data_IF_849551131868
#
_entry.id   IF_849551131868
#
_cell.length_a   1.000
_cell.length_b   1.000
_cell.length_c   1.000
_cell.angle_alpha   90.00
_cell.angle_beta   90.00
_cell.angle_gamma   90.00
#
_symmetry.space_group_name_H-M   'P 1'
#
loop_
_entity.id
_entity.type
_entity.pdbx_description
1 polymer ?
#
# COMPACT_ATOMS: atom_id res chain seq x y z
N UNK A 1 -14.97 -4.77 9.24
CA UNK A 1 -13.85 -4.28 8.52
C UNK A 1 -12.74 -5.88 7.77
N UNK A 2 -13.10 -5.73 6.14
CA UNK A 2 -12.48 -6.83 6.04
C UNK A 2 -11.47 -6.54 4.98
N UNK A 3 -10.22 -7.14 5.13
CA UNK A 3 -8.83 -7.07 4.01
C UNK A 3 -8.94 -8.21 3.29
N UNK A 4 -9.44 -7.69 2.28
CA UNK A 4 -9.41 -8.89 0.75
C UNK A 4 -8.15 -8.50 -0.80
N UNK A 5 -8.13 -9.27 -1.85
CA UNK A 5 -7.70 -9.01 -2.87
C UNK A 5 -8.64 -8.14 -3.42
N UNK A 6 -8.12 -7.01 -4.30
CA UNK A 6 -8.85 -5.81 -5.32
C UNK A 6 -9.51 -6.77 -6.16
N UNK A 7 -10.35 -6.22 -6.73
CA UNK A 7 -11.08 -6.74 -7.94
C UNK A 7 -11.41 -5.79 -8.94
N UNK A 8 -11.48 -6.22 -10.36
CA UNK A 8 -11.71 -5.62 -11.29
C UNK A 8 -12.79 -3.71 -10.84
N UNK A 9 -13.96 -4.07 -9.85
CA UNK A 9 -15.30 -3.27 -9.75
C UNK A 9 -14.10 -2.07 -8.34
N UNK A 10 -13.01 -2.55 -8.02
CA UNK A 10 -12.70 -1.68 -7.32
C UNK A 10 -11.63 -0.82 -7.77
N UNK A 11 -11.34 -0.79 -9.08
CA UNK A 11 -10.44 -0.46 -9.60
C UNK A 11 -10.76 1.90 -9.44
N UNK A 12 -11.73 1.75 -10.02
CA UNK A 12 -11.98 3.36 -10.01
C UNK A 12 -11.91 3.64 -8.37
N UNK A 13 -12.69 2.81 -7.12
CA UNK A 13 -12.25 3.12 -5.91
C UNK A 13 -10.90 3.42 -5.47
N UNK A 14 -9.76 2.67 -5.88
CA UNK A 14 -8.66 2.80 -5.99
C UNK A 14 -7.73 3.26 -6.31
N UNK A 15 -8.10 3.88 -7.12
CA UNK A 15 -7.66 5.22 -8.00
C UNK A 15 -7.93 6.62 -7.26
N UNK A 16 -9.34 6.83 -7.06
CA UNK A 16 -9.71 7.93 -6.31
C UNK A 16 -8.89 7.74 -5.04
N UNK A 17 -8.74 6.64 -3.73
CA UNK A 17 -8.23 6.77 -2.66
C UNK A 17 -6.55 7.06 -2.55
N UNK A 18 -6.00 6.07 -4.15
CA UNK A 18 -4.70 6.61 -3.81
C UNK A 18 -4.16 8.22 -4.64
N UNK A 19 -5.08 8.62 -5.87
CA UNK A 19 -4.91 10.15 -5.77
C UNK A 19 -5.31 11.04 -4.68
N UNK A 20 -6.35 10.85 -3.81
CA UNK A 20 -6.85 11.75 -2.61
C UNK A 20 -5.24 11.53 -1.44
N UNK A 21 -5.03 10.01 -1.17
CA UNK A 21 -4.20 10.05 -0.20
C UNK A 21 -2.87 10.77 -0.61
N UNK A 22 -2.20 10.56 -1.83
CA UNK A 22 -1.10 11.29 -2.29
C UNK A 22 -0.53 12.53 -3.10
N UNK A 23 -2.28 13.52 -3.00
CA UNK A 23 -2.35 14.86 -3.73
C UNK A 23 -1.27 15.67 -2.29
N UNK A 24 -1.06 16.78 -2.85
CA UNK A 24 0.32 17.76 -2.73
C UNK A 24 1.11 16.84 -1.53
N UNK A 25 1.65 15.74 -1.62
CA UNK A 25 2.70 14.86 -1.61
C UNK A 25 3.66 14.86 -2.71
N UNK A 26 5.00 14.75 -2.45
CA UNK A 26 6.51 14.73 -3.82
C UNK A 26 5.99 13.35 -4.26
N UNK A 27 4.74 12.36 -3.55
CA UNK A 27 4.97 11.05 -4.49
C UNK A 27 3.43 11.24 -5.54
N UNK A 28 2.80 12.00 -5.37
CA UNK A 28 1.63 12.37 -6.20
C UNK A 28 2.02 12.01 -7.81
N UNK A 29 0.98 11.13 -8.48
CA UNK A 29 1.30 11.09 -9.88
C UNK A 29 -0.06 11.26 -9.86
N UNK A 30 -0.08 11.78 -11.58
CA UNK A 30 -1.18 12.09 -12.59
C UNK A 30 -2.30 10.94 -12.46
N UNK A 31 -3.07 11.17 -12.29
CA UNK A 31 -4.37 10.41 -11.98
C UNK A 31 -4.53 9.27 -13.33
N UNK A 32 -4.17 9.82 -14.54
CA UNK A 32 -3.89 8.64 -15.87
C UNK A 32 -2.80 7.84 -15.68
N UNK A 33 -1.29 8.28 -14.95
CA UNK A 33 -0.45 7.02 -14.49
C UNK A 33 -1.07 6.42 -13.01
N UNK A 34 -2.13 6.69 -12.16
CA UNK A 34 -2.08 5.65 -11.48
C UNK A 34 -3.32 4.73 -11.67
N UNK A 35 -4.52 5.54 -12.55
CA UNK A 35 -5.22 4.05 -13.15
C UNK A 35 -4.70 3.21 -14.18
N UNK A 36 -3.44 3.68 -15.24
CA UNK A 36 -3.08 2.98 -15.52
C UNK A 36 -2.30 1.73 -14.71
N UNK A 37 -1.33 1.62 -13.68
CA UNK A 37 -0.92 1.39 -13.08
C UNK A 37 -2.05 0.47 -12.40
N UNK A 38 -3.16 0.63 -11.79
CA UNK A 38 -3.96 -0.18 -11.17
C UNK A 38 -4.71 -1.16 -11.76
N UNK A 39 -5.04 -0.81 -12.83
CA UNK A 39 -5.78 -1.26 -13.74
C UNK A 39 -4.52 -2.52 -14.66
N UNK A 40 -3.48 -2.62 -14.86
CA UNK A 40 -2.50 -3.39 -14.86
C UNK A 40 -2.19 -4.27 -13.54
N UNK A 41 -2.30 -3.93 -12.70
CA UNK A 41 -1.97 -4.95 -11.14
C UNK A 41 -3.37 -5.40 -10.91
N UNK A 42 -4.88 -5.34 -11.06
CA UNK A 42 -6.24 -5.95 -10.57
C UNK A 42 -6.94 -6.23 -11.73
N UNK A 43 -6.38 -6.05 -13.16
CA UNK A 43 -7.41 -6.60 -14.14
C UNK A 43 -6.15 -7.07 -15.07
N UNK A 44 -4.79 -6.74 -15.61
CA UNK A 44 -3.82 -7.80 -16.41
C UNK A 44 -3.50 -8.76 -15.66
N UNK A 45 -3.82 -8.63 -13.77
CA UNK A 45 -2.92 -9.70 -12.99
C UNK A 45 -1.39 -9.89 -13.19
N UNK A 46 -1.21 -9.34 -12.59
CA UNK A 46 0.63 -9.59 -12.25
C UNK A 46 0.67 -10.25 -11.25
N UNK A 47 1.49 -11.32 -11.27
CA UNK A 47 1.69 -12.75 -10.57
C UNK A 47 2.81 -12.02 -9.19
N UNK A 48 3.69 -11.33 -10.00
CA UNK A 48 4.44 -10.99 -8.54
C UNK A 48 4.01 -9.72 -8.13
N UNK A 49 2.93 -9.07 -8.48
CA UNK A 49 2.78 -8.20 -7.52
C UNK A 49 1.32 -7.96 -7.36
N UNK A 50 0.96 -7.71 -5.78
CA UNK A 50 -0.45 -7.83 -5.50
C UNK A 50 -1.83 -7.04 -5.03
N UNK A 51 -2.32 -6.03 -5.44
CA UNK A 51 -3.14 -5.54 -4.50
C UNK A 51 -4.20 -5.79 -3.40
N UNK A 52 -4.15 -5.45 -2.43
CA UNK A 52 -5.18 -5.77 -0.99
C UNK A 52 -6.01 -3.78 -0.56
N UNK A 53 -7.18 -4.53 -0.60
CA UNK A 53 -8.50 -3.51 -0.54
C UNK A 53 -8.52 -3.50 0.71
N UNK A 54 -8.87 -2.38 1.82
CA UNK A 54 -9.67 -2.85 3.17
C UNK A 54 -10.97 -2.35 2.94
N UNK A 55 -12.37 -3.40 3.26
CA UNK A 55 -13.46 -2.73 3.19
C UNK A 55 -13.90 -2.27 4.64
N UNK A 56 -15.12 -0.98 3.89
CA UNK A 56 -16.03 -0.92 5.50
C UNK A 56 -16.96 -1.15 4.98
N UNK A 57 -17.70 -1.83 5.96
CA UNK A 57 -19.50 -2.66 5.93
C UNK A 57 -20.51 -1.49 5.84
N UNK A 58 -21.32 -1.31 4.62
CA UNK A 58 -21.95 0.05 4.65
C UNK A 58 -22.65 -0.21 6.11
N UNK A 59 -22.95 1.02 6.49
CA UNK A 59 -24.08 1.07 8.06
C UNK A 59 -25.32 0.80 7.30
N UNK A 60 -26.17 -0.48 7.43
CA UNK A 60 -27.39 -0.56 7.25
C UNK A 60 -28.15 1.05 7.47
N UNK A 61 -29.24 2.03 7.16
CA UNK A 61 -29.51 2.71 7.14
C UNK A 61 -30.93 2.45 7.27
N UNK A 62 -30.69 1.94 8.48
CA UNK A 62 -32.44 2.03 9.39
C UNK A 62 -33.70 2.98 8.43
N UNK A 63 -33.60 3.48 7.46
CA UNK A 63 -34.84 4.13 6.86
C UNK A 63 -35.40 3.15 5.79
N UNK A 64 -36.68 2.90 6.51
CA UNK A 64 -37.17 2.50 5.00
C UNK A 64 -37.86 3.58 4.18
N UNK A 65 -37.76 3.83 3.18
CA UNK A 65 -38.27 4.86 2.02
C UNK A 65 -37.77 3.89 1.02
N UNK A 66 -39.03 3.24 0.21
CA UNK A 66 -39.43 2.83 -0.74
C UNK A 66 -39.12 3.80 -1.90
N UNK A 67 -38.23 3.94 -3.00
CA UNK A 67 -37.72 4.53 -3.91
C UNK A 67 -37.43 3.57 -4.87
N UNK A 68 -38.10 3.61 -5.90
CA UNK A 68 -38.13 2.91 -7.12
C UNK A 68 -36.34 3.47 -8.02
N UNK A 69 -35.60 2.03 -8.01
CA UNK A 69 -34.96 2.49 -9.73
C UNK A 69 -34.14 3.07 -10.32
N UNK A 70 -32.92 3.26 -9.18
CA UNK A 70 -31.37 3.53 -10.27
C UNK A 70 -30.44 2.09 -10.32
N UNK A 71 -30.07 1.82 -11.41
CA UNK A 71 -28.74 0.87 -11.79
C UNK A 71 -28.05 0.77 -10.17
N UNK A 72 -28.15 0.35 -9.14
CA UNK A 72 -26.98 0.07 -7.97
C UNK A 72 -26.00 -0.14 -8.75
N UNK A 73 -24.54 0.62 -8.65
CA UNK A 73 -23.50 -0.30 -9.09
C UNK A 73 -23.24 -1.08 -7.94
N UNK A 74 -22.80 -2.29 -7.93
CA UNK A 74 -22.15 -3.31 -7.19
C UNK A 74 -21.54 -3.18 -5.83
N UNK A 75 -21.13 -1.66 -5.88
CA UNK A 75 -20.75 -1.05 -4.17
C UNK A 75 -21.75 -1.15 -3.25
N UNK A 76 -22.74 -1.33 -3.25
CA UNK A 76 -23.36 -1.59 -2.17
C UNK A 76 -23.40 -3.10 -1.75
N UNK A 77 -23.21 -3.92 -2.03
CA UNK A 77 -23.19 -5.39 -1.79
C UNK A 77 -21.45 -5.55 -0.98
N UNK A 78 -20.74 -4.73 -1.43
CA UNK A 78 -19.46 -5.33 -0.92
C UNK A 78 -18.70 -4.10 0.08
N UNK A 79 -19.42 -3.44 0.23
CA UNK A 79 -18.97 -2.27 1.20
C UNK A 79 -18.17 -1.10 0.26
N UNK A 80 -17.72 -0.16 1.13
CA UNK A 80 -16.76 0.84 1.01
C UNK A 80 -15.50 0.58 0.98
N UNK A 81 -14.54 0.84 -0.22
CA UNK A 81 -13.16 0.73 -0.18
C UNK A 81 -12.48 1.66 0.56
N UNK A 82 -11.96 1.65 1.51
CA UNK A 82 -11.44 2.55 3.08
C UNK A 82 -9.39 2.44 3.25
N UNK A 83 -9.63 1.78 2.02
CA UNK A 83 -7.90 1.54 2.56
C UNK A 83 -7.61 0.69 1.07
N UNK A 84 -5.99 1.23 1.25
CA UNK A 84 -5.05 0.32 -0.26
C UNK A 84 -3.76 -0.21 -0.04
N UNK A 85 -3.66 -1.18 -0.65
CA UNK A 85 -1.73 -1.18 -0.27
C UNK A 85 -1.37 -2.05 -1.23
N UNK A 86 -0.01 -2.08 -1.60
CA UNK A 86 0.42 -3.76 -2.94
C UNK A 86 1.32 -4.14 -2.42
N UNK A 87 1.63 -5.41 -2.24
CA UNK A 87 2.94 -5.84 -2.06
C UNK A 87 3.49 -6.49 -3.32
N UNK A 88 4.65 -6.36 -3.63
CA UNK A 88 5.54 -6.91 -4.96
C UNK A 88 6.50 -8.03 -4.01
N UNK A 89 6.54 -9.23 -4.62
CA UNK A 89 7.54 -10.08 -4.29
C UNK A 89 8.71 -10.44 -5.58
N UNK A 90 8.60 -9.50 -6.26
CA UNK A 90 9.93 -9.34 -7.15
C UNK A 90 10.48 -7.98 -7.54
N UNK A 91 11.80 -7.82 -7.58
CA UNK A 91 12.70 -6.74 -7.91
C UNK A 91 12.43 -6.09 -9.34
N UNK A 92 11.40 -6.91 -10.07
CA UNK A 92 10.97 -6.14 -11.73
C UNK A 92 9.85 -5.14 -11.21
N UNK A 93 9.11 -5.57 -10.87
CA UNK A 93 7.46 -4.79 -10.42
C UNK A 93 8.03 -3.57 -9.37
N UNK A 94 9.02 -3.59 -8.41
CA UNK A 94 9.42 -2.53 -7.87
C UNK A 94 9.41 -1.34 -8.45
N UNK A 95 9.41 -0.13 -7.54
CA UNK A 95 9.66 1.33 -8.20
C UNK A 95 11.03 0.79 -8.38
N UNK A 96 11.73 1.63 -9.47
CA UNK A 96 13.55 1.75 -9.54
C UNK A 96 13.96 2.67 -8.43
N UNK A 97 14.53 2.77 -7.14
CA UNK A 97 15.59 3.48 -5.95
C UNK A 97 16.78 4.11 -6.90
N UNK A 98 16.96 4.74 -6.87
CA UNK A 98 18.08 6.08 -6.96
C UNK A 98 19.36 5.83 -6.22
N UNK A 99 18.99 5.31 -4.89
CA UNK A 99 20.21 5.14 -4.49
C UNK A 99 19.89 3.50 -3.98
N UNK A 100 21.28 2.53 -4.55
CA UNK A 100 21.27 1.37 -4.49
C UNK A 100 21.64 0.57 -3.01
N UNK A 101 21.76 1.36 -2.26
CA UNK A 101 21.58 1.51 -0.42
C UNK A 101 19.92 1.52 -0.10
N UNK A 102 19.29 1.84 -0.90
CA UNK A 102 18.04 1.56 -0.24
C UNK A 102 17.17 0.74 -1.17
N UNK A 103 17.64 -0.01 -1.79
CA UNK A 103 17.26 -1.46 -2.70
C UNK A 103 17.23 -2.38 -1.76
N UNK A 104 16.02 -3.12 -1.34
CA UNK A 104 15.85 -3.94 -0.79
C UNK A 104 16.55 -5.74 -1.56
N UNK A 105 16.64 -6.41 -0.63
CA UNK A 105 16.95 -7.41 -1.46
C UNK A 105 16.18 -8.26 -2.95
N UNK A 106 16.72 -8.67 -4.08
CA UNK A 106 15.89 -8.80 -5.15
C UNK A 106 14.51 -9.87 -5.04
N UNK A 107 14.83 -10.91 -4.01
CA UNK A 107 13.56 -11.67 -3.11
C UNK A 107 13.05 -11.64 -2.37
N UNK A 108 12.99 -10.21 -1.93
CA UNK A 108 12.48 -9.67 -1.07
C UNK A 108 10.95 -9.51 -1.12
N UNK A 109 9.68 -9.55 -0.08
CA UNK A 109 8.61 -9.11 -0.47
C UNK A 109 8.66 -7.58 0.04
N UNK A 110 7.88 -6.84 -1.09
CA UNK A 110 8.38 -4.80 -0.74
C UNK A 110 6.75 -4.45 -0.89
N UNK A 111 6.40 -4.13 0.41
CA UNK A 111 4.85 -3.08 0.40
C UNK A 111 5.13 -1.74 -0.08
N UNK A 112 3.87 -1.48 -1.18
CA UNK A 112 4.11 -0.03 -1.50
C UNK A 112 2.62 0.72 -1.45
N UNK A 113 2.57 1.91 -1.79
CA UNK A 113 0.89 2.58 -2.03
C UNK A 113 0.03 2.43 -0.76
N UNK A 114 0.25 2.16 0.29
CA UNK A 114 -0.45 1.68 1.49
C UNK A 114 -0.93 3.04 1.86
N UNK A 115 -2.21 3.16 1.89
CA UNK A 115 -2.87 4.30 2.12
C UNK A 115 -4.33 3.81 2.50
N UNK A 116 -4.84 5.08 3.27
CA UNK A 116 -6.48 4.59 4.10
C UNK A 116 -6.98 6.14 4.27
N UNK A 117 -8.52 6.00 3.41
CA UNK A 117 -9.37 7.20 3.02
C UNK A 117 -8.93 8.29 4.65
N UNK A 118 -9.33 9.18 4.03
CA UNK A 118 -9.07 10.51 5.38
C UNK A 118 -10.26 10.13 6.46
N UNK A 119 -11.45 10.01 5.97
CA UNK A 119 -12.77 9.63 6.69
C UNK A 119 -12.42 8.57 7.61
N UNK A 120 -11.89 7.55 6.97
CA UNK A 120 -11.54 5.52 8.07
C UNK A 120 -10.68 6.19 9.08
N UNK A 121 -9.37 6.94 8.53
CA UNK A 121 -8.20 7.17 9.77
C UNK A 121 -8.65 7.02 11.12
N UNK A 122 -7.42 6.35 11.89
CA UNK A 122 -7.21 5.90 13.32
C UNK A 122 -8.38 4.75 13.58
N UNK A 123 -9.31 4.35 12.80
CA UNK A 123 -9.87 2.79 13.05
C UNK A 123 -9.11 1.88 12.97
N UNK A 124 -7.64 1.69 12.81
CA UNK A 124 -6.96 0.52 12.76
C UNK A 124 -6.60 0.11 11.18
N UNK A 125 -7.14 0.37 10.51
CA UNK A 125 -7.36 0.02 8.85
C UNK A 125 -5.69 -0.05 8.41
N UNK A 126 -4.57 0.88 8.34
CA UNK A 126 -3.45 0.89 7.90
C UNK A 126 -2.53 -0.46 8.59
N UNK A 127 -3.13 -0.46 9.87
CA UNK A 127 -2.85 -2.23 10.77
C UNK A 127 -3.13 -2.95 10.14
N UNK A 128 -4.21 -3.27 9.69
CA UNK A 128 -4.97 -4.39 9.33
C UNK A 128 -4.54 -4.53 7.94
N UNK A 129 -4.14 -3.79 6.82
CA UNK A 129 -3.59 -3.56 5.78
C UNK A 129 -1.78 -4.44 5.93
N UNK A 130 -1.24 -3.71 6.65
CA UNK A 130 -0.06 -4.33 6.53
C UNK A 130 0.32 -5.69 7.40
N UNK A 131 -0.54 -6.39 8.20
CA UNK A 131 -0.87 -7.76 8.68
C UNK A 131 -1.28 -8.38 7.92
N UNK A 132 -2.48 -8.02 7.02
CA UNK A 132 -2.83 -8.72 5.86
C UNK A 132 -1.46 -9.19 4.71
N UNK A 133 -0.88 -8.16 4.69
CA UNK A 133 0.11 -8.16 3.24
C UNK A 133 1.39 -9.13 4.36
N UNK A 134 1.60 -9.08 5.31
CA UNK A 134 2.96 -10.05 6.18
C UNK A 134 1.87 -11.49 6.03
N UNK A 135 0.64 -11.71 6.42
CA UNK A 135 0.31 -12.85 5.86
C UNK A 135 -0.09 -13.69 4.57
N UNK A 136 -0.03 -12.71 3.82
CA UNK A 136 0.27 -13.21 2.43
C UNK A 136 1.05 -13.50 2.27
N UNK A 137 2.41 -12.65 2.40
CA UNK A 137 3.90 -13.13 2.28
C UNK A 137 4.71 -14.51 2.52
N UNK A 138 3.75 -14.12 3.56
CA UNK A 138 3.89 -15.51 4.59
C UNK A 138 3.49 -17.22 3.68
N UNK A 139 2.31 -16.87 3.23
CA UNK A 139 1.32 -17.95 2.90
C UNK A 139 1.91 -18.11 1.30
N UNK A 140 2.89 -17.18 0.75
CA UNK A 140 3.82 -17.03 -0.53
C UNK A 140 5.37 -17.78 -0.43
N UNK A 141 5.62 -17.96 0.83
CA UNK A 141 6.53 -18.31 1.73
C UNK A 141 7.81 -17.50 1.27
N UNK A 142 7.36 -16.46 1.53
CA UNK A 142 8.23 -15.45 1.70
C UNK A 142 8.79 -15.20 3.52
N UNK A 143 9.67 -14.58 3.84
CA UNK A 143 10.34 -14.28 5.12
C UNK A 143 10.52 -12.97 5.98
N UNK A 144 10.41 -11.61 4.75
CA UNK A 144 10.02 -10.85 5.59
C UNK A 144 9.84 -9.63 4.00
N UNK A 145 9.29 -8.74 4.98
CA UNK A 145 8.81 -7.24 4.52
C UNK A 145 9.46 -6.32 4.66
N UNK A 146 10.29 -5.76 2.82
CA UNK A 146 10.42 -4.59 3.09
C UNK A 146 9.18 -3.09 2.95
N UNK A 147 9.96 -1.88 3.09
CA UNK A 147 9.41 -0.91 2.88
C UNK A 147 10.26 0.41 3.06
N UNK A 148 9.49 1.59 2.36
CA UNK A 148 9.87 2.66 2.27
C UNK A 148 9.20 4.05 2.87
N UNK A 149 9.58 4.92 3.99
CA UNK A 149 8.94 5.56 4.78
C UNK A 149 9.71 6.85 4.76
N UNK A 150 8.89 8.17 4.45
CA UNK A 150 9.49 9.78 4.63
C UNK A 150 9.48 9.71 6.52
N UNK A 151 10.70 10.29 6.36
CA UNK A 151 11.12 11.12 7.55
C UNK A 151 10.42 11.90 7.99
N UNK A 152 9.64 12.60 7.47
CA UNK A 152 8.63 13.40 7.88
C UNK A 152 6.98 12.66 7.95
N UNK A 153 7.09 12.14 7.73
CA UNK A 153 5.94 11.55 8.21
C UNK A 153 5.52 10.57 9.09
N UNK A 154 5.42 11.62 10.10
CA UNK A 154 5.46 10.72 12.17
C UNK A 154 3.86 9.72 11.84
N UNK A 155 3.00 9.55 11.11
CA UNK A 155 2.00 8.64 11.40
C UNK A 155 2.31 7.45 10.77
N UNK A 156 2.78 7.25 8.97
CA UNK A 156 3.14 6.04 8.67
C UNK A 156 4.00 5.43 9.65
N UNK A 157 5.27 6.30 10.20
CA UNK A 157 6.26 5.82 10.99
C UNK A 157 6.23 5.17 12.04
N UNK A 158 5.38 5.77 12.88
CA UNK A 158 4.85 5.30 14.02
C UNK A 158 4.42 4.05 13.55
N UNK A 159 3.27 3.70 12.65
CA UNK A 159 2.53 2.34 11.91
C UNK A 159 3.65 1.37 11.98
N UNK A 160 4.54 1.68 11.32
CA UNK A 160 5.03 0.41 10.65
C UNK A 160 6.31 -0.08 12.42
N UNK A 161 6.44 1.10 12.71
CA UNK A 161 7.66 0.87 14.14
C UNK A 161 6.60 -0.11 14.95
N UNK A 162 5.31 0.81 15.03
CA UNK A 162 4.22 -0.42 16.38
C UNK A 162 4.30 -1.83 16.09
N UNK A 163 3.93 -2.23 14.57
CA UNK A 163 4.13 -3.38 14.31
C UNK A 163 5.26 -4.16 14.17
N UNK A 164 6.49 -3.61 14.63
CA UNK A 164 7.44 -4.21 14.57
C UNK A 164 8.41 -3.82 13.44
N UNK A 165 8.53 -3.54 12.40
CA UNK A 165 9.60 -2.84 11.48
C UNK A 165 10.74 -2.23 12.09
N UNK A 166 11.82 -2.71 11.66
CA UNK A 166 13.19 -1.89 12.11
C UNK A 166 13.55 -0.94 11.05
N UNK A 167 14.23 -0.11 11.74
CA UNK A 167 15.35 0.65 10.18
C UNK A 167 16.44 -0.24 9.93
N UNK A 168 16.85 -0.20 8.30
CA UNK A 168 17.47 -0.91 8.26
C UNK A 168 18.76 0.24 7.39
N UNK A 169 18.02 1.51 6.72
CA UNK A 169 18.82 2.40 5.90
C UNK A 169 18.51 3.56 5.68
N UNK A 170 18.90 4.67 5.52
CA UNK A 170 17.72 5.72 5.59
C UNK A 170 19.05 6.39 4.21
N UNK A 171 18.40 7.22 3.49
CA UNK A 171 18.71 8.24 2.09
C UNK A 171 19.60 9.26 2.70
N UNK A 172 20.81 9.00 2.06
CA UNK A 172 21.75 10.30 2.34
C UNK A 172 21.08 11.82 2.09
N UNK A 173 21.08 12.38 2.30
CA UNK A 173 20.95 13.75 2.30
C UNK A 173 22.24 14.39 1.60
N UNK A 174 21.65 14.36 -0.29
CA UNK A 174 22.48 15.45 -0.72
C UNK A 174 22.88 16.97 -0.14
N UNK A 175 24.09 17.33 0.19
CA UNK A 175 24.26 18.60 0.82
C UNK A 175 24.14 19.84 -0.43
N UNK A 176 24.41 19.21 -1.71
CA UNK A 176 23.87 19.66 -3.09
C UNK A 176 22.58 19.82 -3.13
N UNK A 177 21.96 19.02 -3.38
CA UNK A 177 20.44 18.68 -3.28
C UNK A 177 19.85 20.36 -2.58
N UNK A 178 19.69 20.09 -1.55
CA UNK A 178 19.87 21.38 -0.08
C UNK A 178 20.03 22.48 -0.80
N UNK A 179 21.29 22.95 -1.47
CA UNK A 179 21.09 23.86 -2.00
C UNK A 179 20.71 24.64 -3.16
N UNK A 180 20.02 23.78 -3.68
CA UNK A 180 19.41 23.90 -5.25
C UNK A 180 17.40 23.93 -4.88
N UNK A 181 17.26 23.57 -3.57
CA UNK A 181 16.06 24.06 -3.39
C UNK A 181 15.42 22.86 -3.57
N UNK A 182 15.59 21.29 -3.56
CA UNK A 182 14.93 20.62 -3.28
C UNK A 182 14.65 19.90 -2.13
N UNK A 183 14.48 20.24 -1.29
CA UNK A 183 13.66 20.23 0.37
C UNK A 183 13.17 18.56 0.36
N UNK A 184 13.40 17.40 -0.56
CA UNK A 184 12.41 16.44 -0.56
C UNK A 184 13.17 15.85 1.37
N UNK A 185 12.15 15.51 1.88
CA UNK A 185 12.22 14.91 3.20
C UNK A 185 13.33 12.94 2.69
N UNK A 186 13.64 12.89 3.52
CA UNK A 186 14.82 11.65 3.07
C UNK A 186 13.95 10.31 3.53
N UNK A 187 14.42 9.06 3.23
CA UNK A 187 13.17 8.00 3.00
C UNK A 187 14.06 7.49 3.77
N UNK A 188 13.43 6.60 4.67
CA UNK A 188 13.88 5.59 5.93
C UNK A 188 13.79 3.86 5.18
N UNK A 189 14.32 3.03 4.55
CA UNK A 189 14.11 1.56 4.51
C UNK A 189 13.76 0.96 5.50
N UNK A 190 12.99 0.30 5.89
CA UNK A 190 12.27 -0.61 6.77
C UNK A 190 12.61 -1.92 6.74
N UNK A 191 12.68 -3.05 7.78
CA UNK A 191 12.80 -4.45 7.60
C UNK A 191 11.66 -4.56 8.40
N UNK A 192 10.73 -6.01 8.68
CA UNK A 192 10.20 -7.16 9.63
C UNK A 192 10.31 -8.16 8.56
N UNK A 193 11.45 -9.32 9.81
CA UNK A 193 11.40 -10.49 9.33
C UNK A 193 10.23 -11.00 10.17
N UNK A 194 9.72 -11.82 9.46
CA UNK A 194 8.38 -12.48 9.61
C UNK A 194 8.61 -13.93 9.95
N UNK A 195 9.46 -14.76 9.80
CA UNK A 195 10.44 -16.20 10.15
C UNK A 195 11.64 -16.13 10.55
N UNK A 196 11.74 -16.98 11.77
CA UNK A 196 13.52 -16.71 12.52
C UNK A 196 13.84 -17.84 12.08
N UNK A 197 13.61 -18.83 11.35
CA UNK A 197 14.33 -20.23 10.78
C UNK A 197 15.03 -19.90 9.06
N UNK A 198 14.95 -19.23 8.82
CA UNK A 198 15.61 -18.72 7.50
C UNK A 198 15.04 -18.99 6.16
N UNK A 199 14.59 -20.14 6.10
CA UNK A 199 13.88 -20.89 5.09
C UNK A 199 12.57 -19.91 4.03
N UNK A 200 13.45 -19.47 3.14
CA UNK A 200 12.82 -18.32 2.49
C UNK A 200 12.61 -19.13 0.90
N UNK A 201 11.40 -19.19 0.93
CA UNK A 201 10.78 -19.90 -0.50
C UNK A 201 10.15 -19.49 -1.02
N UNK A 202 9.70 -18.19 -1.99
CA UNK A 202 8.75 -17.93 -2.66
C UNK A 202 8.27 -19.08 -3.66
N UNK A 203 6.88 -19.50 -3.65
CA UNK A 203 6.70 -20.70 -4.59
C UNK A 203 5.61 -19.43 -5.39
N UNK A 204 6.97 -18.93 -6.43
CA UNK A 204 6.47 -19.15 -7.91
C UNK A 204 5.57 -19.86 -8.97
#
# INVERSE_FOLDING_TARGET
MRVERAREGDVKACVNLVCDAFAGTEDAKPRAYVLKYVVGLVVDGDCEETALVARRRARESETGGEGEGEMEDDAGANGEVVGFVTVSISAKTRPPERDRNMSPPDDAAYLANACVAESARREGIGRALVKSVEDLVLEMGGCDVWLHVRENEPAPLALYTGEGYERVSKEKSNVFEGMFGDKRASRIMMRKELRSDGSCNFML
#
